data_IF_447094422988
#
_entry.id   IF_447094422988
#
_cell.length_a   1.000
_cell.length_b   1.000
_cell.length_c   1.000
_cell.angle_alpha   90.00
_cell.angle_beta   90.00
_cell.angle_gamma   90.00
#
_symmetry.space_group_name_H-M   'P 1'
#
loop_
_entity.id
_entity.type
_entity.pdbx_description
1 polymer ?
#
# COMPACT_ATOMS: atom_id res chain seq x y z
N UNK A 1 -1.41 -6.42 14.25
CA UNK A 1 -0.89 -5.49 13.10
C UNK A 1 -1.14 -6.20 11.65
N UNK A 2 -1.65 -5.18 11.30
CA UNK A 2 -1.75 -6.05 9.59
C UNK A 2 -0.30 -6.45 9.21
N UNK A 3 -0.21 -7.22 7.98
CA UNK A 3 1.20 -7.45 7.44
C UNK A 3 1.61 -6.57 6.03
N UNK A 4 0.67 -5.85 5.80
CA UNK A 4 0.75 -4.59 4.99
C UNK A 4 -0.12 -3.47 5.59
N UNK A 5 0.41 -2.11 4.85
CA UNK A 5 -0.32 -0.91 4.82
C UNK A 5 -0.93 -0.11 3.68
N UNK A 6 -2.05 0.55 3.42
CA UNK A 6 -2.27 1.05 2.37
C UNK A 6 -1.78 2.44 2.14
N UNK A 7 -1.63 3.21 1.37
CA UNK A 7 -1.11 3.79 0.56
C UNK A 7 -1.45 4.94 -0.82
N UNK A 8 -1.79 6.11 -0.38
CA UNK A 8 -2.33 6.43 -1.81
C UNK A 8 -1.22 6.49 -2.78
N UNK A 9 -0.98 6.07 -3.62
CA UNK A 9 0.09 6.37 -4.94
C UNK A 9 -0.04 6.23 -6.45
N UNK A 10 0.01 6.75 -7.28
CA UNK A 10 -0.03 6.89 -8.47
C UNK A 10 -1.17 7.02 -9.16
N UNK A 11 -2.03 7.95 -8.60
CA UNK A 11 -3.64 7.92 -8.75
C UNK A 11 -4.44 6.77 -8.12
N UNK A 12 -3.91 6.17 -7.22
CA UNK A 12 -5.01 4.61 -7.19
C UNK A 12 -4.38 4.51 -5.42
N UNK A 13 -5.06 3.62 -4.75
CA UNK A 13 -4.56 2.94 -3.37
C UNK A 13 -3.99 1.66 -3.39
N UNK A 14 -3.10 1.43 -3.43
CA UNK A 14 -1.74 0.70 -3.41
C UNK A 14 -1.75 0.34 -1.56
N UNK A 15 -1.62 -1.12 -1.61
CA UNK A 15 -0.58 -1.99 -0.29
C UNK A 15 0.87 -2.13 -0.44
N UNK A 16 1.22 -2.14 0.42
CA UNK A 16 2.85 -2.31 0.73
C UNK A 16 3.23 -3.12 2.27
N UNK A 17 3.94 -4.54 2.04
CA UNK A 17 4.75 -5.28 3.08
C UNK A 17 5.76 -4.32 3.39
N UNK A 18 6.52 -3.19 2.98
CA UNK A 18 7.28 -2.46 3.59
C UNK A 18 6.66 -1.83 4.85
N UNK A 19 6.81 -2.63 5.84
CA UNK A 19 6.09 -1.97 6.82
C UNK A 19 7.19 -1.00 8.02
N UNK A 20 6.71 0.45 7.21
CA UNK A 20 7.97 0.93 8.58
C UNK A 20 7.21 1.32 9.51
N UNK A 21 7.94 2.22 10.69
CA UNK A 21 7.24 2.32 11.83
C UNK A 21 6.49 3.52 11.71
N UNK A 22 5.08 3.85 12.11
CA UNK A 22 4.05 5.25 11.90
C UNK A 22 3.85 5.74 10.50
N UNK A 23 3.47 4.90 9.62
CA UNK A 23 3.28 6.01 8.22
C UNK A 23 4.33 6.87 7.63
N UNK A 24 5.32 6.57 7.70
CA UNK A 24 6.71 7.22 6.95
C UNK A 24 7.04 7.36 5.71
N UNK A 25 6.16 6.71 4.85
CA UNK A 25 5.95 7.16 3.41
C UNK A 25 6.21 8.67 3.44
N UNK A 26 7.58 9.14 2.25
CA UNK A 26 7.29 10.46 2.51
C UNK A 26 6.18 10.82 0.83
N UNK A 27 6.00 11.83 0.56
CA UNK A 27 5.09 12.21 -0.91
C UNK A 27 6.14 12.21 -1.36
N UNK A 28 6.33 11.67 -2.66
CA UNK A 28 7.02 11.95 -3.44
C UNK A 28 8.23 10.63 -3.50
N UNK A 29 8.13 9.75 -2.48
CA UNK A 29 8.65 8.92 -2.18
C UNK A 29 8.60 7.63 -3.59
N UNK A 30 9.51 6.48 -3.87
CA UNK A 30 8.85 5.50 -4.80
C UNK A 30 8.77 4.21 -3.57
N UNK A 31 7.82 3.47 -3.44
CA UNK A 31 8.09 2.01 -2.64
C UNK A 31 7.52 1.30 -3.58
N UNK A 32 7.82 -0.66 -3.12
CA UNK A 32 7.28 -1.52 -3.37
C UNK A 32 5.86 -1.63 -3.09
N UNK A 33 4.96 -1.63 -4.21
CA UNK A 33 3.66 -2.36 -3.79
C UNK A 33 3.46 -3.52 -3.71
N UNK A 34 2.13 -4.24 -3.54
CA UNK A 34 2.31 -5.92 -3.38
C UNK A 34 1.70 -6.14 -4.77
N UNK A 35 1.28 -4.93 -5.77
CA UNK A 35 1.07 -5.81 -7.12
C UNK A 35 2.72 -5.64 -7.90
N UNK A 36 3.46 -5.72 -7.31
CA UNK A 36 4.98 -5.51 -7.90
C UNK A 36 6.07 -4.47 -8.41
N UNK A 37 4.90 -3.77 -8.32
CA UNK A 37 4.83 -2.19 -8.85
C UNK A 37 5.58 -1.20 -8.28
N UNK A 38 6.81 -1.02 -8.47
CA UNK A 38 6.88 0.54 -8.08
C UNK A 38 5.77 1.97 -8.21
N UNK A 39 5.86 2.54 -7.51
CA UNK A 39 4.65 3.73 -7.47
C UNK A 39 5.26 4.91 -6.14
N UNK A 40 4.80 5.92 -6.57
CA UNK A 40 4.68 7.39 -6.29
C UNK A 40 4.37 7.49 -5.02
N UNK A 41 4.72 7.41 -3.94
CA UNK A 41 3.52 7.87 -3.02
C UNK A 41 2.86 9.33 -2.88
N UNK A 42 1.33 9.58 -2.90
CA UNK A 42 0.58 10.42 -3.21
C UNK A 42 0.70 11.34 -1.75
N UNK A 43 0.05 12.37 -1.56
CA UNK A 43 -0.22 13.33 -0.38
C UNK A 43 -1.63 12.33 0.09
N UNK A 44 -1.65 12.26 1.30
CA UNK A 44 -2.67 11.12 1.82
C UNK A 44 -4.20 11.88 2.14
N UNK A 45 -4.16 12.63 1.41
CA UNK A 45 -5.50 13.70 1.28
C UNK A 45 -6.91 13.03 1.35
N UNK A 46 -7.97 13.28 2.01
CA UNK A 46 -9.25 12.54 1.67
C UNK A 46 -9.81 11.97 0.65
N UNK A 47 -9.46 12.95 -0.69
CA UNK A 47 -9.46 13.02 -1.71
C UNK A 47 -9.06 11.52 -2.22
N UNK A 48 -7.27 11.60 -1.98
CA UNK A 48 -6.84 10.33 -2.48
C UNK A 48 -7.04 9.17 -2.03
N UNK A 49 -7.52 9.17 -0.33
CA UNK A 49 -8.18 7.75 -0.10
C UNK A 49 -9.54 7.66 -0.04
N UNK A 50 -9.99 8.14 -1.70
CA UNK A 50 -11.09 8.31 -2.44
C UNK A 50 -10.98 7.24 -3.76
N UNK A 51 -9.91 7.52 -3.97
CA UNK A 51 -9.53 6.81 -5.57
C UNK A 51 -9.27 5.51 -5.68
N UNK A 52 -9.41 4.77 -7.00
CA UNK A 52 -9.59 3.26 -6.81
C UNK A 52 -8.55 2.24 -6.40
N UNK A 53 -9.08 1.24 -5.54
CA UNK A 53 -8.06 0.31 -4.68
C UNK A 53 -7.65 -0.58 -5.97
N UNK A 54 -6.25 -0.88 -5.82
CA UNK A 54 -5.65 -1.40 -6.97
C UNK A 54 -6.33 -2.91 -6.73
N UNK A 55 -6.75 -3.50 -7.80
CA UNK A 55 -7.06 -4.83 -7.65
C UNK A 55 -6.57 -6.00 -7.54
N UNK A 56 -5.10 -5.72 -8.11
CA UNK A 56 -4.09 -7.06 -7.21
C UNK A 56 -3.51 -6.68 -6.08
N UNK A 57 -3.09 -5.32 -5.48
CA UNK A 57 -2.85 -5.34 -4.04
C UNK A 57 -3.89 -5.53 -3.42
N UNK A 58 -5.33 -5.02 -3.75
CA UNK A 58 -6.27 -6.14 -2.82
C UNK A 58 -6.19 -7.50 -2.68
N UNK A 59 -6.11 -8.11 -3.98
CA UNK A 59 -6.20 -9.84 -3.53
C UNK A 59 -4.86 -10.51 -2.67
N UNK A 60 -3.76 -9.54 -2.82
CA UNK A 60 -2.42 -9.42 -2.37
C UNK A 60 -2.45 -9.65 -0.95
N UNK A 61 -3.02 -8.83 -0.71
CA UNK A 61 -3.43 -8.10 0.89
C UNK A 61 -4.03 -9.31 1.87
N UNK A 62 -5.48 -9.75 1.07
CA UNK A 62 -6.16 -10.83 1.40
C UNK A 62 -5.59 -12.26 1.81
N UNK A 63 -4.54 -12.32 0.59
CA UNK A 63 -3.19 -13.95 0.74
C UNK A 63 -2.40 -13.90 2.11
N UNK A 64 -1.66 -12.32 2.37
CA UNK A 64 -0.88 -12.45 3.34
C UNK A 64 -1.47 -12.04 4.91
N UNK A 65 -3.15 -11.89 4.88
CA UNK A 65 -3.68 -12.20 5.90
C UNK A 65 -4.34 -13.43 6.39
N UNK A 66 -4.37 -14.40 5.71
CA UNK A 66 -4.94 -15.65 5.37
C UNK A 66 -3.73 -16.38 5.50
N UNK A 67 -2.55 -16.08 4.84
CA UNK A 67 -1.52 -16.89 4.89
C UNK A 67 -0.49 -17.08 6.35
N UNK A 68 -1.26 -16.17 7.08
CA UNK A 68 -0.07 -15.65 8.39
C UNK A 68 1.28 -15.39 8.83
N UNK A 69 1.89 -15.14 7.26
CA UNK A 69 3.36 -15.06 6.96
C UNK A 69 3.53 -13.67 8.00
N UNK A 70 3.98 -13.86 9.00
CA UNK A 70 4.61 -12.57 9.72
C UNK A 70 6.47 -12.38 9.31
N UNK A 71 6.56 -11.51 8.31
CA UNK A 71 7.97 -11.59 7.95
C UNK A 71 8.38 -10.85 9.60
#
# INVERSE_FOLDING_TARGET
>A
MHPFRWVPADGGRHATADIRLAGAYAVGETITALCRRSVTVARGTELAWLWPTCAECNREAHVLVETGVSQ
#
